data_IF_848117004335
#
_entry.id   IF_848117004335
#
_cell.length_a   1.000
_cell.length_b   1.000
_cell.length_c   1.000
_cell.angle_alpha   90.00
_cell.angle_beta   90.00
_cell.angle_gamma   90.00
#
_symmetry.space_group_name_H-M   'P 1'
#
loop_
_entity.id
_entity.type
_entity.pdbx_description
1 polymer ?
#
# COMPACT_ATOMS: atom_id res chain seq x y z
N UNK A 1 -9.99 4.51 -2.02
CA UNK A 1 -8.76 3.54 -1.66
C UNK A 1 -8.56 2.06 -0.27
N UNK A 2 -8.54 3.04 0.58
CA UNK A 2 -8.65 1.88 1.82
C UNK A 2 -10.00 1.19 1.88
N UNK A 3 -10.90 1.72 2.17
CA UNK A 3 -12.70 1.40 2.55
C UNK A 3 -13.11 0.04 1.62
N UNK A 4 -12.75 -0.08 0.46
CA UNK A 4 -13.07 -1.12 -0.44
C UNK A 4 -11.99 -2.07 -0.15
N UNK A 5 -10.62 -1.83 0.50
CA UNK A 5 -10.10 -3.20 0.63
C UNK A 5 -10.60 -3.73 2.18
N UNK A 6 -10.59 -2.63 2.98
CA UNK A 6 -11.22 -3.41 4.20
C UNK A 6 -12.80 -3.72 4.41
N UNK A 7 -13.31 -3.45 3.39
CA UNK A 7 -14.96 -3.97 3.51
C UNK A 7 -14.68 -5.55 2.89
N UNK A 8 -13.69 -6.06 2.21
CA UNK A 8 -13.53 -7.10 2.07
C UNK A 8 -12.44 -8.12 3.02
N UNK A 9 -12.37 -7.70 3.73
CA UNK A 9 -10.95 -7.78 4.54
C UNK A 9 -11.39 -8.56 6.06
N UNK A 10 -11.25 -9.68 6.71
CA UNK A 10 -11.71 -9.83 8.19
C UNK A 10 -10.92 -8.73 9.13
N UNK A 11 -11.26 -8.45 10.51
CA UNK A 11 -10.52 -8.19 11.22
C UNK A 11 -10.97 -6.27 10.99
N UNK A 12 -11.65 -6.11 10.46
CA UNK A 12 -12.82 -4.96 9.96
C UNK A 12 -13.89 -3.96 10.23
N UNK A 13 -13.83 -3.13 10.48
CA UNK A 13 -15.43 -2.69 10.86
C UNK A 13 -15.77 -0.89 10.71
N UNK A 14 -16.72 -0.57 10.10
CA UNK A 14 -16.98 -0.22 10.05
C UNK A 14 -17.82 1.09 10.64
N UNK A 15 -17.26 2.41 10.96
CA UNK A 15 -18.62 3.21 11.22
C UNK A 15 -19.52 3.74 10.63
N UNK A 16 -20.49 4.27 10.95
CA UNK A 16 -21.51 5.33 10.40
C UNK A 16 -21.17 6.37 10.30
N UNK A 17 -21.07 7.25 11.32
CA UNK A 17 -20.48 8.61 11.91
C UNK A 17 -19.63 9.22 12.80
N UNK A 18 -18.54 7.83 12.34
CA UNK A 18 -17.27 8.18 13.25
C UNK A 18 -16.45 9.61 12.31
N UNK A 19 -16.70 10.46 12.28
CA UNK A 19 -15.96 11.48 11.06
C UNK A 19 -14.75 11.83 12.41
N UNK A 20 -13.47 12.25 11.39
CA UNK A 20 -12.20 13.12 11.93
C UNK A 20 -11.97 14.47 11.03
N UNK A 21 -12.19 15.46 12.00
CA UNK A 21 -11.63 16.28 10.37
C UNK A 21 -10.19 16.45 10.20
N UNK A 22 -9.90 16.76 8.63
CA UNK A 22 -9.03 16.18 7.93
C UNK A 22 -8.11 17.73 7.56
N UNK A 23 -8.81 18.67 7.09
CA UNK A 23 -8.70 20.11 6.88
C UNK A 23 -9.15 20.87 6.36
N UNK A 24 -9.75 21.78 7.05
CA UNK A 24 -10.73 22.71 6.45
C UNK A 24 -11.99 22.01 7.06
N UNK A 25 -13.14 22.42 6.19
CA UNK A 25 -14.48 21.49 6.66
C UNK A 25 -14.78 20.12 6.08
N UNK A 26 -13.44 19.85 5.23
CA UNK A 26 -13.58 18.26 4.96
C UNK A 26 -12.98 17.29 6.19
N UNK A 27 -13.94 16.44 6.33
CA UNK A 27 -13.85 15.29 7.36
C UNK A 27 -13.35 13.72 6.54
N UNK A 28 -12.67 13.09 7.08
CA UNK A 28 -12.33 11.37 7.06
C UNK A 28 -13.19 10.33 7.98
N UNK A 29 -13.71 9.19 7.31
CA UNK A 29 -14.23 8.18 8.04
C UNK A 29 -13.78 7.04 8.50
N UNK A 30 -12.59 6.84 9.14
CA UNK A 30 -11.42 6.10 8.31
C UNK A 30 -11.93 4.21 9.52
N UNK A 31 -11.59 3.67 8.82
CA UNK A 31 -11.78 1.93 8.83
C UNK A 31 -11.27 1.81 10.56
N UNK A 32 -12.28 0.53 11.38
CA UNK A 32 -11.60 0.26 12.26
C UNK A 32 -11.16 -0.96 12.00
N UNK A 33 -9.65 -1.39 12.29
CA UNK A 33 -8.65 -2.80 12.35
C UNK A 33 -9.27 -3.15 13.98
N UNK A 34 -9.78 -4.16 14.00
CA UNK A 34 -10.38 -4.46 15.57
C UNK A 34 -9.75 -5.70 16.06
N UNK A 35 -9.36 -6.47 14.99
CA UNK A 35 -8.91 -8.10 15.07
C UNK A 35 -7.95 -8.24 13.99
N UNK A 36 -7.78 -9.82 14.09
CA UNK A 36 -6.47 -10.27 13.20
C UNK A 36 -7.06 -10.04 11.37
N UNK A 37 -6.42 -9.71 10.61
CA UNK A 37 -6.79 -8.93 9.30
C UNK A 37 -6.21 -10.72 8.99
N UNK A 38 -7.01 -10.88 7.90
CA UNK A 38 -6.99 -11.66 6.46
C UNK A 38 -8.07 -11.54 5.38
N UNK A 39 -7.39 -12.37 4.33
CA UNK A 39 -8.33 -11.97 3.03
C UNK A 39 -9.56 -13.59 2.37
N UNK A 40 -10.60 -13.48 2.82
CA UNK A 40 -11.62 -14.77 3.03
C UNK A 40 -11.93 -15.11 1.33
N UNK A 41 -12.04 -14.34 0.63
CA UNK A 41 -12.45 -13.95 -0.55
C UNK A 41 -11.66 -12.95 -1.72
N UNK A 42 -11.23 -13.62 -3.05
CA UNK A 42 -10.50 -12.35 -4.35
C UNK A 42 -11.61 -11.07 -4.41
N UNK A 43 -10.57 -9.91 -3.95
CA UNK A 43 -10.94 -8.84 -3.93
C UNK A 43 -11.12 -7.71 -5.67
N UNK A 44 -9.80 -7.68 -6.17
CA UNK A 44 -9.86 -6.90 -7.32
C UNK A 44 -9.92 -7.86 -8.17
N UNK A 45 -9.58 -9.23 -8.73
CA UNK A 45 -9.90 -10.22 -9.42
C UNK A 45 -10.47 -10.20 -10.63
N UNK A 46 -11.90 -10.11 -9.95
CA UNK A 46 -12.87 -9.94 -10.79
C UNK A 46 -12.75 -8.80 -12.19
N UNK A 47 -12.57 -7.79 -11.60
CA UNK A 47 -12.47 -6.33 -12.35
C UNK A 47 -11.33 -6.58 -13.27
N UNK A 48 -10.49 -6.65 -12.44
CA UNK A 48 -8.80 -6.65 -13.66
C UNK A 48 -8.51 -7.72 -14.36
N UNK A 49 -9.41 -8.88 -13.98
CA UNK A 49 -9.46 -10.18 -15.73
C UNK A 49 -10.70 -9.51 -16.70
N UNK A 50 -11.74 -8.69 -15.96
CA UNK A 50 -12.69 -8.22 -16.92
C UNK A 50 -12.31 -7.00 -17.84
N UNK A 51 -11.26 -6.24 -17.42
CA UNK A 51 -10.82 -5.07 -17.97
C UNK A 51 -9.44 -5.44 -18.64
N UNK A 52 -8.69 -6.97 -18.44
CA UNK A 52 -7.82 -7.17 -19.19
C UNK A 52 -8.27 -7.84 -20.46
N UNK A 53 -9.24 -8.19 -20.16
CA UNK A 53 -10.10 -9.15 -21.58
C UNK A 53 -10.55 -8.38 -22.99
N UNK A 54 -10.92 -6.83 -22.23
CA UNK A 54 -11.74 -6.12 -23.09
C UNK A 54 -10.36 -5.01 -24.29
N UNK A 55 -9.43 -5.29 -24.22
CA UNK A 55 -7.87 -4.72 -24.70
C UNK A 55 -6.12 -6.05 -25.01
N UNK A 56 -6.03 -5.54 -25.79
CA UNK A 56 -4.79 -6.26 -25.86
C UNK A 56 -3.64 -5.22 -25.15
N UNK A 57 -3.50 -4.98 -24.93
CA UNK A 57 -2.73 -3.62 -24.03
C UNK A 57 -2.40 -4.59 -22.81
N UNK A 58 -0.96 -4.35 -21.93
CA UNK A 58 -1.12 -4.80 -20.28
C UNK A 58 -1.71 -4.13 -19.58
N UNK A 59 -2.72 -4.20 -18.58
CA UNK A 59 -4.16 -3.92 -17.95
C UNK A 59 -3.15 -3.73 -16.68
N UNK A 60 -2.96 -3.08 -15.78
CA UNK A 60 -2.68 -3.14 -14.47
C UNK A 60 -3.46 -3.65 -13.30
N UNK A 61 -3.43 -4.40 -12.75
CA UNK A 61 -4.15 -4.70 -11.25
C UNK A 61 -3.54 -3.67 -10.40
N UNK A 62 -5.11 -3.57 -9.29
CA UNK A 62 -4.55 -1.79 -8.85
C UNK A 62 -4.95 -2.37 -7.13
N UNK A 63 -3.65 -2.02 -6.08
CA UNK A 63 -4.02 -2.30 -4.64
C UNK A 63 -3.42 -1.53 -4.05
N UNK A 64 -3.80 -1.35 -2.81
CA UNK A 64 -3.74 -0.24 -2.02
C UNK A 64 -2.48 -0.95 -0.90
N UNK A 65 -1.51 -0.19 -0.74
CA UNK A 65 -0.47 -1.36 0.35
C UNK A 65 -0.70 -1.18 1.68
N UNK A 66 0.12 -2.72 2.42
CA UNK A 66 -0.47 -2.98 3.91
C UNK A 66 -0.07 -1.64 4.51
N UNK A 67 0.68 -0.37 4.53
CA UNK A 67 1.32 0.41 5.36
C UNK A 67 0.18 1.55 5.57
N UNK A 68 -0.32 2.42 3.78
CA UNK A 68 -1.19 2.82 4.06
C UNK A 68 -2.65 2.34 4.39
N UNK A 69 -2.99 1.04 4.23
CA UNK A 69 -4.49 0.72 4.69
C UNK A 69 -3.96 0.86 5.92
N UNK A 70 -2.86 0.11 7.01
CA UNK A 70 -2.84 0.93 8.34
C UNK A 70 -2.76 1.95 8.83
N UNK A 71 -2.46 3.03 8.26
CA UNK A 71 -1.81 4.19 8.69
C UNK A 71 -3.49 5.21 8.39
N UNK A 72 -4.32 4.80 7.43
CA UNK A 72 -5.99 5.74 7.44
C UNK A 72 -6.79 4.51 7.77
N UNK A 73 -6.38 4.10 9.00
CA UNK A 73 -7.33 2.90 9.59
C UNK A 73 -6.79 3.52 11.43
N UNK A 74 -8.31 3.30 11.96
CA UNK A 74 -8.14 3.21 13.40
C UNK A 74 -7.60 2.55 13.80
N UNK A 75 -6.08 1.79 13.92
CA UNK A 75 -5.55 0.28 14.11
C UNK A 75 -5.74 0.44 15.72
N UNK A 76 -6.29 -1.08 15.73
CA UNK A 76 -5.91 -1.97 17.32
C UNK A 76 -4.95 -1.52 18.33
N UNK A 77 -4.89 -1.82 19.53
CA UNK A 77 -4.00 -0.70 20.12
C UNK A 77 -3.27 -2.29 21.57
N UNK A 78 -3.82 -3.09 21.48
CA UNK A 78 -3.65 -4.44 22.10
C UNK A 78 -2.45 -5.39 21.30
N UNK A 79 -1.75 -4.39 20.54
CA UNK A 79 -0.49 -5.32 19.81
C UNK A 79 0.17 -4.45 19.05
N UNK A 80 1.84 -4.46 18.86
CA UNK A 80 2.31 -3.77 17.68
C UNK A 80 1.79 -3.18 16.54
N UNK A 81 1.92 -2.19 15.77
CA UNK A 81 1.33 -1.74 14.67
C UNK A 81 2.23 -2.74 13.49
N UNK A 82 3.74 -2.64 13.43
CA UNK A 82 4.10 -3.84 12.81
C UNK A 82 3.76 -5.41 12.36
N UNK A 83 2.88 -5.48 13.78
CA UNK A 83 2.49 -6.92 13.71
C UNK A 83 0.80 -6.89 12.70
N UNK A 84 0.32 -6.21 13.04
CA UNK A 84 -0.73 -5.38 12.39
C UNK A 84 -0.79 -5.44 11.02
N UNK A 85 0.33 -5.02 10.57
CA UNK A 85 0.59 -4.27 8.99
C UNK A 85 1.28 -5.80 8.65
N UNK A 86 1.89 -6.57 9.35
CA UNK A 86 2.30 -8.12 8.26
C UNK A 86 0.81 -8.67 7.92
N UNK A 87 -0.20 -9.11 8.84
CA UNK A 87 -1.12 -9.61 8.73
C UNK A 87 -2.07 -8.84 7.51
N UNK A 88 -1.93 -7.43 6.82
CA UNK A 88 -2.45 -6.83 6.19
C UNK A 88 -1.70 -7.25 4.64
N UNK A 89 -0.10 -7.11 5.26
CA UNK A 89 0.61 -7.53 3.94
C UNK A 89 0.32 -8.84 3.44
N UNK A 90 0.17 -10.30 4.49
CA UNK A 90 -0.23 -11.53 3.93
C UNK A 90 -1.44 -11.29 3.08
N UNK A 91 -2.48 -10.79 3.99
CA UNK A 91 -3.83 -10.55 2.75
C UNK A 91 -3.48 -10.17 1.50
N UNK A 92 -2.85 -9.22 1.40
CA UNK A 92 -2.50 -8.42 -0.52
C UNK A 92 -1.85 -9.50 -0.81
N UNK A 93 -0.89 -9.93 -0.32
CA UNK A 93 0.59 -11.24 -1.12
C UNK A 93 -0.77 -11.93 -1.35
N UNK A 94 -2.13 -12.48 -0.88
CA UNK A 94 -2.85 -13.69 -1.61
C UNK A 94 -3.54 -12.70 -2.58
N UNK A 95 -3.60 -11.76 -2.84
CA UNK A 95 -4.51 -11.33 -3.58
C UNK A 95 -3.30 -10.75 -4.68
N UNK A 96 -1.81 -10.49 -4.76
CA UNK A 96 -1.34 -10.04 -5.95
C UNK A 96 -1.16 -11.80 -6.65
N UNK A 97 -0.77 -12.57 -5.84
CA UNK A 97 -1.11 -14.00 -6.15
C UNK A 97 -1.97 -14.19 -7.37
N UNK A 98 -3.49 -14.04 -6.67
CA UNK A 98 -5.01 -14.27 -7.39
C UNK A 98 -4.49 -13.97 -8.90
N UNK A 99 -4.15 -11.98 -8.75
CA UNK A 99 -3.87 -11.20 -9.66
C UNK A 99 -2.52 -11.82 -11.07
N UNK A 100 -1.80 -12.36 -10.60
CA UNK A 100 -0.70 -13.39 -11.38
C UNK A 100 -1.51 -14.24 -11.80
N UNK A 101 -1.94 -15.53 -11.13
CA UNK A 101 -2.67 -16.54 -11.55
C UNK A 101 -3.67 -16.20 -12.51
N UNK A 102 -4.43 -15.15 -12.55
CA UNK A 102 -5.00 -14.90 -13.63
C UNK A 102 -4.74 -14.05 -14.77
N UNK A 103 -3.84 -14.49 -14.65
CA UNK A 103 -2.94 -13.43 -16.14
C UNK A 103 -2.67 -11.91 -15.98
N UNK A 104 -3.35 -10.95 -14.92
CA UNK A 104 -2.37 -10.03 -14.70
C UNK A 104 -1.11 -9.57 -14.53
N UNK A 105 -0.18 -9.35 -15.48
CA UNK A 105 1.42 -9.44 -15.59
C UNK A 105 2.29 -8.04 -15.25
N UNK A 106 0.83 -7.19 -14.89
CA UNK A 106 1.61 -5.91 -13.91
C UNK A 106 0.86 -5.36 -12.83
N UNK A 107 1.35 -5.05 -11.34
CA UNK A 107 0.30 -5.14 -10.68
C UNK A 107 0.81 -4.03 -9.93
N UNK A 108 0.56 -2.95 -9.00
CA UNK A 108 0.37 -1.64 -8.91
C UNK A 108 0.16 -1.66 -7.51
N UNK A 109 0.97 -1.44 -6.30
CA UNK A 109 0.79 -1.36 -5.15
C UNK A 109 0.81 0.21 -4.46
N UNK A 110 0.33 0.94 -4.03
CA UNK A 110 0.14 2.26 -4.14
C UNK A 110 0.64 2.39 -2.30
N UNK A 111 1.40 3.04 -2.00
CA UNK A 111 1.89 3.45 -0.70
C UNK A 111 1.67 5.03 -0.50
N UNK A 112 0.82 5.28 -0.20
CA UNK A 112 0.27 6.92 -0.64
C UNK A 112 0.36 7.34 1.00
N UNK A 113 0.62 6.63 2.06
CA UNK A 113 0.55 7.15 3.52
C UNK A 113 1.90 6.52 3.88
N UNK A 114 3.19 5.98 3.10
CA UNK A 114 4.88 5.20 4.04
C UNK A 114 4.87 6.47 4.50
N UNK A 115 4.88 7.58 4.07
CA UNK A 115 5.86 9.10 5.09
C UNK A 115 4.80 9.59 6.61
N UNK A 116 3.25 9.51 6.33
CA UNK A 116 2.42 9.93 7.20
C UNK A 116 2.55 9.18 8.65
N UNK A 117 3.35 8.13 8.85
CA UNK A 117 3.38 7.00 10.32
C UNK A 117 4.87 7.23 10.48
N UNK A 118 5.81 7.69 9.85
CA UNK A 118 7.11 8.05 10.34
C UNK A 118 6.86 8.54 11.91
N UNK A 119 7.76 7.99 12.76
CA UNK A 119 7.98 8.31 14.45
C UNK A 119 8.71 10.04 13.93
N UNK A 120 8.29 11.00 14.90
CA UNK A 120 8.18 12.53 15.00
C UNK A 120 9.86 12.32 15.69
N UNK A 121 10.48 11.33 16.44
CA UNK A 121 11.38 11.22 16.66
C UNK A 121 12.71 10.52 16.01
N UNK A 122 13.64 11.46 15.25
CA UNK A 122 14.37 10.96 14.06
C UNK A 122 15.23 9.38 14.58
N UNK A 123 15.25 8.98 15.57
CA UNK A 123 15.57 8.27 16.34
C UNK A 123 15.32 6.62 16.21
N UNK A 124 13.79 6.72 15.65
CA UNK A 124 12.50 5.26 15.72
C UNK A 124 12.50 5.75 14.32
N UNK A 125 12.79 6.77 13.79
CA UNK A 125 12.56 6.33 12.17
C UNK A 125 13.02 5.32 11.61
N UNK A 126 14.22 4.53 11.41
CA UNK A 126 14.70 3.59 11.07
C UNK A 126 14.13 2.32 11.14
N UNK A 127 13.62 2.15 12.92
CA UNK A 127 12.83 0.71 13.11
C UNK A 127 11.30 0.65 12.41
N UNK A 128 10.88 2.13 12.13
CA UNK A 128 9.49 2.29 11.27
C UNK A 128 9.71 1.98 9.87
N UNK A 129 10.84 2.18 9.22
CA UNK A 129 11.15 2.03 8.12
C UNK A 129 11.31 0.67 7.37
N UNK A 130 12.41 0.13 8.23
CA UNK A 130 12.31 -1.29 8.10
C UNK A 130 11.18 -2.28 7.87
N UNK A 131 10.23 -2.33 9.44
CA UNK A 131 8.96 -2.85 8.96
C UNK A 131 7.99 -2.32 7.81
N UNK A 132 7.92 -1.26 7.35
CA UNK A 132 6.70 -0.61 6.77
C UNK A 132 7.69 -1.19 4.93
N UNK A 133 8.65 -0.87 5.05
CA UNK A 133 9.02 -1.82 3.01
C UNK A 133 9.31 -3.14 3.53
N UNK A 134 9.71 -3.79 5.05
CA UNK A 134 9.03 -5.24 4.86
C UNK A 134 8.21 -5.84 4.60
N UNK A 135 6.92 -4.87 5.06
CA UNK A 135 5.63 -5.32 5.20
C UNK A 135 5.01 -5.17 3.25
N UNK A 136 5.73 -3.95 2.71
CA UNK A 136 5.71 -4.21 1.23
C UNK A 136 6.04 -5.02 0.55
N UNK A 137 7.67 -5.33 0.51
CA UNK A 137 8.26 -7.18 -0.04
C UNK A 137 7.30 -8.23 0.33
N UNK A 138 6.55 -8.19 1.27
CA UNK A 138 5.71 -9.35 1.61
C UNK A 138 4.69 -9.27 0.95
N UNK A 139 3.96 -8.32 0.09
CA UNK A 139 3.12 -8.81 -0.43
C UNK A 139 3.01 -8.99 -2.00
N UNK A 140 4.61 -9.20 -2.37
CA UNK A 140 4.54 -9.45 -3.83
C UNK A 140 6.40 -10.45 -3.81
N UNK A 141 6.99 -10.90 -2.69
CA UNK A 141 8.18 -11.54 -2.74
C UNK A 141 7.71 -13.02 -3.55
N UNK A 142 6.38 -13.40 -3.58
CA UNK A 142 6.52 -14.65 -4.81
C UNK A 142 6.39 -14.23 -5.99
N UNK A 143 6.05 -13.17 -6.59
CA UNK A 143 5.38 -13.07 -8.06
C UNK A 143 6.54 -13.68 -8.83
N UNK A 144 6.17 -14.14 -9.90
CA UNK A 144 7.16 -14.24 -10.89
C UNK A 144 8.47 -13.34 -11.43
N UNK A 145 9.82 -13.25 -11.95
CA UNK A 145 10.48 -12.44 -12.65
C UNK A 145 10.05 -11.89 -13.64
N UNK A 146 8.79 -12.25 -14.19
CA UNK A 146 8.12 -12.12 -15.74
C UNK A 146 6.99 -11.18 -14.96
N UNK A 147 6.81 -10.96 -13.54
CA UNK A 147 5.41 -10.15 -13.21
C UNK A 147 6.00 -9.02 -12.92
N UNK A 148 5.30 -7.48 -13.43
CA UNK A 148 6.16 -6.42 -12.93
C UNK A 148 5.21 -5.71 -11.93
N UNK A 149 6.10 -5.39 -11.29
CA UNK A 149 5.29 -4.88 -9.46
C UNK A 149 5.86 -3.42 -9.85
N UNK A 150 4.81 -2.55 -9.93
CA UNK A 150 4.10 -1.08 -9.56
C UNK A 150 4.19 -0.22 -8.21
N UNK A 151 4.99 0.57 -7.94
CA UNK A 151 4.58 0.86 -6.53
C UNK A 151 4.51 2.82 -7.14
N UNK A 152 2.96 3.44 -6.31
CA UNK A 152 2.99 4.79 -6.14
C UNK A 152 3.13 5.53 -5.38
N UNK A 153 3.60 6.49 -4.75
CA UNK A 153 3.86 7.43 -4.18
C UNK A 153 3.50 9.28 -4.12
N UNK A 154 2.65 9.15 -3.03
CA UNK A 154 2.66 10.58 -2.82
C UNK A 154 3.47 11.72 -2.90
N UNK A 155 4.69 11.90 -2.95
CA UNK A 155 5.44 12.67 -2.59
C UNK A 155 6.22 12.86 -3.55
N UNK A 156 6.66 14.04 -3.39
CA UNK A 156 7.95 14.49 -4.21
C UNK A 156 9.13 14.90 -3.99
N UNK A 157 9.78 14.74 -2.75
CA UNK A 157 10.73 14.71 -1.78
C UNK A 157 11.00 13.40 -1.19
N UNK A 158 11.92 12.70 -1.12
CA UNK A 158 12.63 11.54 -0.96
C UNK A 158 13.63 11.40 -0.01
N UNK A 159 14.93 12.69 -0.26
CA UNK A 159 15.91 12.93 0.30
C UNK A 159 16.07 11.70 1.74
N UNK A 160 15.29 12.24 2.73
CA UNK A 160 15.80 11.30 3.74
C UNK A 160 14.78 10.00 3.90
N UNK A 161 14.40 9.58 2.58
CA UNK A 161 13.86 8.04 2.45
C UNK A 161 14.15 7.35 1.27
N UNK A 162 15.17 7.72 0.56
CA UNK A 162 15.70 7.22 -0.41
C UNK A 162 16.17 6.05 -0.64
N UNK A 163 16.38 5.61 0.24
CA UNK A 163 17.39 4.50 0.98
C UNK A 163 16.18 2.84 1.07
N UNK A 164 15.02 3.63 1.79
CA UNK A 164 14.07 2.77 2.19
C UNK A 164 12.55 2.67 0.76
N UNK A 165 13.32 3.73 -0.35
CA UNK A 165 12.14 3.39 -1.41
C UNK A 165 13.11 2.48 -2.41
N UNK A 166 14.49 2.41 -2.41
CA UNK A 166 15.47 1.38 -2.85
C UNK A 166 14.98 0.00 -2.11
N UNK A 167 14.90 0.14 -1.39
CA UNK A 167 14.90 -1.36 -0.02
C UNK A 167 13.51 -1.86 -0.14
N UNK A 168 12.74 -1.61 -1.00
CA UNK A 168 11.06 -1.84 -1.71
C UNK A 168 11.54 -2.52 -2.64
N UNK A 169 12.43 -2.58 -3.32
CA UNK A 169 12.49 -3.63 -4.65
C UNK A 169 11.54 -3.78 -5.65
N UNK A 170 10.99 -2.57 -5.65
CA UNK A 170 9.28 -1.81 -6.94
C UNK A 170 10.43 -1.87 -8.38
N UNK A 171 10.15 -3.09 -9.39
CA UNK A 171 11.06 -3.05 -10.54
C UNK A 171 10.03 -0.85 -10.85
N UNK A 172 9.06 -0.40 -11.03
CA UNK A 172 9.11 0.68 -11.33
C UNK A 172 8.24 1.43 -10.27
N UNK A 173 8.67 2.73 -9.89
CA UNK A 173 8.30 3.45 -8.93
C UNK A 173 7.88 4.75 -9.69
N UNK A 174 6.79 5.10 -9.29
CA UNK A 174 6.11 6.43 -9.94
C UNK A 174 5.65 7.30 -8.55
N UNK A 175 6.37 8.50 -9.14
CA UNK A 175 6.51 9.68 -7.89
C UNK A 175 6.13 11.04 -8.44
N UNK A 176 5.30 12.21 -7.98
CA UNK A 176 4.96 13.67 -7.91
C UNK A 176 6.24 14.06 -8.31
N UNK A 177 6.56 14.79 -9.51
CA UNK A 177 7.45 15.54 -10.23
C UNK A 177 7.15 16.63 -10.75
N UNK A 178 5.90 16.65 -11.09
CA UNK A 178 4.98 17.46 -11.90
C UNK A 178 5.65 19.44 -11.88
N UNK A 179 5.95 19.81 -10.82
CA UNK A 179 6.11 21.44 -10.06
C UNK A 179 7.22 20.99 -9.13
N UNK A 180 8.24 20.00 -9.39
CA UNK A 180 9.09 20.27 -9.11
C UNK A 180 10.33 20.06 -9.82
N UNK A 181 11.57 21.21 -9.41
CA UNK A 181 12.64 20.97 -9.99
C UNK A 181 13.55 19.76 -10.37
N UNK A 182 14.15 19.05 -11.58
CA UNK A 182 14.43 18.16 -12.34
C UNK A 182 16.04 17.48 -11.25
N UNK A 183 16.14 18.53 -10.50
CA UNK A 183 17.49 18.58 -9.17
C UNK A 183 16.69 17.21 -8.05
N UNK A 184 15.67 17.41 -7.78
CA UNK A 184 15.54 16.28 -7.15
C UNK A 184 15.29 14.49 -7.48
N UNK A 185 15.65 14.47 -9.09
CA UNK A 185 16.01 13.09 -9.45
C UNK A 185 17.42 13.10 -9.39
N UNK A 186 17.87 14.04 -8.66
CA UNK A 186 19.59 13.53 -8.83
C UNK A 186 19.64 12.45 -7.34
N UNK A 187 18.65 12.37 -6.73
CA UNK A 187 18.88 11.40 -5.51
C UNK A 187 18.81 9.94 -6.10
N UNK A 188 18.56 9.91 -7.17
CA UNK A 188 18.50 8.46 -8.25
C UNK A 188 19.73 7.92 -8.48
N UNK A 189 20.75 8.31 -8.63
CA UNK A 189 22.03 8.77 -9.54
C UNK A 189 22.55 8.14 -8.88
#
# INVERSE_FOLDING_TARGET
MVEYFGEQLSGFAFTVNGWVQSYGSRCVKPPIIYGDVSRPKPMTVFWSTTAQSMTKRPMKGMLTGPVTILNWSFVRNDQPRFETCYQIALAIRDEVEDLEKAGITVIQIDEAALREGLPLRKSEQPFYLDWAVHSFRITNYGVKDTTQIHTHMCYSNFNDIIHSIIDMDADVITIENSRSDEKLLSVFR
#
